data_IF_793020303647
#
_entry.id   IF_793020303647
#
_cell.length_a   1.000
_cell.length_b   1.000
_cell.length_c   1.000
_cell.angle_alpha   90.00
_cell.angle_beta   90.00
_cell.angle_gamma   90.00
#
_symmetry.space_group_name_H-M   'P 1'
#
loop_
_entity.id
_entity.type
_entity.pdbx_description
1 polymer ?
#
# COMPACT_ATOMS: atom_id res chain seq x y z
N UNK A 1 14.87 -24.77 4.83
CA UNK A 1 14.33 -23.69 4.97
C UNK A 1 13.49 -24.26 5.86
N UNK A 2 12.97 -25.19 6.58
CA UNK A 2 11.96 -25.65 7.69
C UNK A 2 12.01 -24.80 8.87
N UNK A 3 13.85 -24.82 9.27
CA UNK A 3 14.49 -24.54 10.61
C UNK A 3 13.93 -22.86 11.07
N UNK A 4 14.30 -21.89 9.88
CA UNK A 4 14.11 -20.48 9.93
C UNK A 4 12.75 -20.06 10.42
N UNK A 5 11.41 -20.94 10.10
CA UNK A 5 10.00 -20.27 10.57
C UNK A 5 10.24 -20.40 12.25
N UNK A 6 10.78 -21.48 12.71
CA UNK A 6 10.79 -21.93 13.90
C UNK A 6 11.62 -20.85 15.32
N UNK A 7 12.04 -20.34 14.40
CA UNK A 7 13.41 -19.20 15.15
C UNK A 7 12.76 -18.00 15.43
N UNK A 8 11.95 -17.71 14.33
CA UNK A 8 11.17 -16.46 14.31
C UNK A 8 9.84 -16.33 15.55
N UNK A 9 9.71 -17.16 15.70
CA UNK A 9 8.35 -17.38 16.77
C UNK A 9 8.60 -17.42 18.15
N UNK A 10 10.29 -17.60 18.30
CA UNK A 10 10.70 -17.66 19.40
C UNK A 10 11.40 -16.50 20.34
N UNK A 11 11.45 -15.31 19.45
CA UNK A 11 12.00 -13.93 19.58
C UNK A 11 10.94 -12.77 20.53
N UNK A 12 9.70 -13.08 19.67
CA UNK A 12 8.81 -12.01 19.69
C UNK A 12 7.60 -12.21 20.93
N UNK A 13 7.90 -13.63 22.13
CA UNK A 13 6.40 -13.72 22.72
C UNK A 13 7.66 -14.05 24.08
N UNK A 14 7.86 -12.66 24.38
CA UNK A 14 8.72 -12.44 25.95
C UNK A 14 7.25 -11.97 26.62
N UNK A 15 6.51 -12.46 27.09
CA UNK A 15 5.83 -12.19 28.53
C UNK A 15 5.02 -11.45 28.16
N UNK A 16 3.56 -11.76 27.71
CA UNK A 16 2.50 -11.00 27.36
C UNK A 16 1.21 -12.27 26.92
N UNK A 17 0.66 -12.75 27.66
CA UNK A 17 -0.11 -14.15 28.28
C UNK A 17 -0.86 -13.18 29.00
N UNK A 18 -1.49 -12.59 29.32
CA UNK A 18 -2.82 -12.77 30.01
C UNK A 18 -3.67 -11.76 29.59
N UNK A 19 -4.38 -11.56 28.90
CA UNK A 19 -5.75 -11.09 29.30
C UNK A 19 -6.31 -10.50 27.51
N UNK A 20 -6.84 -11.93 27.27
CA UNK A 20 -7.42 -12.04 25.93
C UNK A 20 -9.01 -11.34 25.47
N UNK A 21 -9.39 -10.36 25.43
CA UNK A 21 -10.23 -9.71 25.03
C UNK A 21 -10.22 -9.56 23.48
N UNK A 22 -10.39 -10.96 23.13
CA UNK A 22 -10.54 -10.43 21.15
C UNK A 22 -12.05 -9.46 21.40
N UNK A 23 -10.92 -7.89 20.89
CA UNK A 23 -12.37 -7.30 20.50
C UNK A 23 -12.98 -7.90 19.35
N UNK A 24 -13.93 -8.25 19.07
CA UNK A 24 -14.78 -8.88 17.93
C UNK A 24 -15.51 -7.36 17.72
N UNK A 25 -14.86 -6.73 16.62
CA UNK A 25 -15.62 -5.68 16.27
C UNK A 25 -16.79 -5.89 15.36
N UNK A 26 -17.82 -6.02 16.60
CA UNK A 26 -19.53 -6.68 16.06
C UNK A 26 -19.71 -5.53 15.30
N UNK A 27 -19.94 -5.87 13.96
CA UNK A 27 -20.79 -5.18 12.74
C UNK A 27 -22.32 -5.08 13.44
N UNK A 28 -22.17 -4.07 14.07
CA UNK A 28 -24.03 -3.50 14.20
C UNK A 28 -24.86 -3.76 13.06
N UNK A 29 -25.67 -4.16 12.63
CA UNK A 29 -26.22 -4.29 11.75
C UNK A 29 -27.08 -2.45 10.85
N UNK A 30 -26.46 -2.39 9.88
CA UNK A 30 -26.40 -0.89 9.34
C UNK A 30 -28.01 -0.96 9.21
N UNK A 31 -29.09 0.10 9.39
CA UNK A 31 -30.23 0.49 8.84
C UNK A 31 -29.99 1.26 7.62
N UNK A 32 -30.27 0.56 6.69
CA UNK A 32 -30.11 0.66 5.23
C UNK A 32 -30.24 2.01 4.93
N UNK A 33 -29.12 2.82 5.09
CA UNK A 33 -28.70 4.02 4.26
C UNK A 33 -27.24 3.76 3.64
N UNK A 34 -26.98 3.91 2.17
CA UNK A 34 -25.57 4.02 2.34
C UNK A 34 -24.79 5.28 2.77
N UNK A 35 -23.51 5.04 3.36
CA UNK A 35 -22.56 5.65 3.92
C UNK A 35 -22.31 6.77 3.09
N UNK A 36 -22.02 8.17 3.16
CA UNK A 36 -21.33 8.72 2.88
C UNK A 36 -19.71 8.64 2.75
N UNK A 37 -19.10 8.99 1.82
CA UNK A 37 -17.63 9.00 1.76
C UNK A 37 -16.88 9.84 3.05
N UNK A 38 -17.42 10.78 3.37
CA UNK A 38 -16.78 11.21 4.45
C UNK A 38 -16.97 10.38 6.36
N UNK A 39 -17.92 9.33 6.33
CA UNK A 39 -17.94 8.70 7.14
C UNK A 39 -17.29 7.46 6.90
N UNK A 40 -17.19 6.87 5.65
CA UNK A 40 -16.53 5.94 5.56
C UNK A 40 -14.78 5.97 6.06
N UNK A 41 -14.57 7.25 5.66
CA UNK A 41 -13.26 7.77 5.81
C UNK A 41 -12.92 7.95 7.37
N UNK A 42 -13.95 8.53 7.88
CA UNK A 42 -13.94 8.77 9.77
C UNK A 42 -13.80 7.24 9.97
N UNK A 43 -14.46 6.06 10.01
CA UNK A 43 -14.52 4.75 10.61
C UNK A 43 -13.06 4.46 9.66
N UNK A 44 -12.27 4.51 8.50
CA UNK A 44 -11.42 3.70 8.29
C UNK A 44 -10.84 4.49 8.73
N UNK A 45 -10.31 5.74 9.16
CA UNK A 45 -9.35 6.70 10.04
C UNK A 45 -9.31 6.14 11.87
N UNK A 46 -10.50 5.83 11.86
CA UNK A 46 -10.61 5.64 13.60
C UNK A 46 -10.46 4.09 13.51
N UNK A 47 -10.41 3.45 12.79
CA UNK A 47 -9.84 1.96 12.78
C UNK A 47 -8.59 1.59 12.71
N UNK A 48 -7.73 2.52 12.10
CA UNK A 48 -6.43 2.39 11.71
C UNK A 48 -5.98 2.68 12.78
N UNK A 49 -6.39 4.29 13.53
CA UNK A 49 -5.70 4.98 15.35
C UNK A 49 -6.66 3.48 16.10
N UNK A 50 -7.35 3.00 16.26
CA UNK A 50 -7.69 2.45 17.22
C UNK A 50 -6.68 1.01 17.16
N UNK A 51 -6.09 0.53 15.74
CA UNK A 51 -5.27 -0.63 15.48
C UNK A 51 -3.64 -0.33 16.03
N UNK A 52 -3.47 1.36 15.77
CA UNK A 52 -1.96 1.52 16.14
C UNK A 52 -1.60 1.41 17.80
N UNK A 53 -3.19 2.41 18.26
CA UNK A 53 -2.48 2.62 19.57
C UNK A 53 -2.79 1.09 20.36
N UNK A 54 -3.53 0.18 19.83
CA UNK A 54 -3.71 -1.10 20.55
C UNK A 54 -2.04 -1.96 20.57
N UNK A 55 -1.70 -1.54 19.12
CA UNK A 55 -0.30 -2.63 18.81
C UNK A 55 0.95 -1.38 19.55
N UNK A 56 0.58 -0.42 20.33
CA UNK A 56 1.48 0.51 20.99
C UNK A 56 2.42 1.30 20.01
N UNK A 57 1.56 1.53 18.99
CA UNK A 57 2.20 2.37 17.66
C UNK A 57 2.05 3.81 17.90
N UNK A 58 2.22 4.98 17.44
CA UNK A 58 1.86 6.24 17.25
C UNK A 58 0.95 6.28 15.71
N UNK A 59 -0.64 6.83 15.82
CA UNK A 59 -1.34 6.41 14.34
C UNK A 59 -1.07 7.23 13.43
N UNK A 60 -0.29 8.53 13.87
CA UNK A 60 0.14 9.37 12.96
C UNK A 60 1.49 8.80 11.78
N UNK A 61 1.80 7.74 12.11
CA UNK A 61 2.90 6.42 11.60
C UNK A 61 2.19 6.00 10.64
N UNK A 62 1.05 5.88 10.47
CA UNK A 62 0.03 5.24 9.49
C UNK A 62 -0.59 5.84 8.84
N UNK A 63 -0.19 5.91 7.63
CA UNK A 63 -0.90 6.64 6.00
C UNK A 63 -2.07 5.60 5.86
N UNK A 64 -3.60 6.29 4.98
CA UNK A 64 -4.71 5.97 4.66
C UNK A 64 -4.21 6.05 3.22
N UNK A 65 -3.78 4.86 2.55
CA UNK A 65 -4.11 5.42 0.89
C UNK A 65 -5.75 5.07 0.41
N UNK A 66 -6.58 6.01 -0.27
CA UNK A 66 -7.78 6.02 -0.54
C UNK A 66 -7.77 5.04 -1.94
N UNK A 67 -7.77 3.56 -1.88
CA UNK A 67 -7.75 3.25 -3.51
C UNK A 67 -8.98 3.69 -4.39
N UNK A 68 -8.16 4.27 -5.26
CA UNK A 68 -9.88 5.38 -6.43
C UNK A 68 -10.14 4.61 -7.32
N UNK A 69 -8.89 3.33 -7.94
CA UNK A 69 -9.53 2.62 -9.13
C UNK A 69 -11.15 2.60 -9.04
N UNK A 70 -11.06 2.52 -10.79
CA UNK A 70 -12.82 2.24 -11.29
C UNK A 70 -13.39 3.69 -10.47
N UNK A 71 -13.46 4.27 -9.66
CA UNK A 71 -14.30 5.09 -8.81
C UNK A 71 -14.37 6.33 -9.98
N UNK A 72 -15.58 7.04 -10.07
CA UNK A 72 -15.63 8.12 -10.76
C UNK A 72 -14.95 9.85 -10.08
N UNK A 73 -15.27 10.72 -10.99
CA UNK A 73 -14.79 12.03 -10.29
C UNK A 73 -15.50 12.69 -9.04
N UNK A 74 -16.63 12.26 -9.10
CA UNK A 74 -17.78 12.50 -8.04
C UNK A 74 -17.48 12.42 -7.07
N UNK A 75 -17.01 11.00 -6.64
CA UNK A 75 -16.90 10.15 -5.55
C UNK A 75 -15.15 10.54 -4.91
N UNK A 76 -14.55 11.17 -6.22
CA UNK A 76 -13.01 11.49 -5.82
C UNK A 76 -13.12 12.36 -5.16
N UNK A 77 -14.17 13.83 -5.72
CA UNK A 77 -14.08 15.20 -5.32
C UNK A 77 -14.54 15.48 -3.53
N UNK A 78 -15.11 14.06 -3.44
CA UNK A 78 -16.11 13.50 -2.34
C UNK A 78 -15.37 13.77 -1.08
N UNK A 79 -14.10 12.75 -1.17
CA UNK A 79 -13.14 12.31 -0.56
C UNK A 79 -12.18 13.19 -0.40
N UNK A 80 -11.81 14.28 -1.66
CA UNK A 80 -10.94 15.67 -1.30
C UNK A 80 -11.29 16.85 -0.70
N UNK A 81 -12.70 16.99 -0.70
CA UNK A 81 -13.58 17.44 0.03
C UNK A 81 -13.68 17.32 1.31
N UNK A 82 -13.98 15.71 2.33
CA UNK A 82 -13.51 15.93 3.02
C UNK A 82 -11.96 15.90 4.11
N UNK A 83 -11.24 16.18 2.83
CA UNK A 83 -9.38 16.56 3.52
C UNK A 83 -8.73 15.30 3.18
N UNK A 84 -9.30 14.74 2.34
CA UNK A 84 -8.44 13.34 2.31
C UNK A 84 -7.49 13.44 1.03
N UNK A 85 -6.07 13.15 1.38
CA UNK A 85 -4.92 13.89 0.47
C UNK A 85 -4.14 12.73 -0.85
N UNK A 86 -4.34 11.19 -0.27
CA UNK A 86 -3.26 10.04 -0.14
C UNK A 86 -4.05 9.32 -0.98
N UNK A 87 -3.99 9.33 -2.53
CA UNK A 87 -5.05 8.13 -3.37
C UNK A 87 -4.03 7.13 -3.70
N UNK A 88 -4.67 6.26 -4.30
CA UNK A 88 -4.05 4.87 -4.49
C UNK A 88 -4.85 4.36 -6.24
N UNK A 89 -3.64 4.19 -7.54
CA UNK A 89 -4.03 3.80 -8.55
C UNK A 89 -3.68 2.73 -8.66
N UNK A 90 -4.21 1.93 -9.93
CA UNK A 90 -3.38 0.59 -10.47
C UNK A 90 -2.99 0.97 -12.18
N UNK A 91 -3.60 2.14 -12.61
CA UNK A 91 -3.70 2.17 -14.12
C UNK A 91 -3.16 3.52 -14.32
N UNK A 92 -1.66 3.85 -15.02
CA UNK A 92 -1.65 5.03 -15.28
C UNK A 92 -2.83 5.79 -15.96
N UNK A 93 -2.98 5.14 -17.09
CA UNK A 93 -3.69 5.54 -18.22
C UNK A 93 -5.09 6.48 -17.66
N UNK A 94 -5.70 5.66 -16.57
CA UNK A 94 -6.69 5.72 -15.86
C UNK A 94 -6.90 6.87 -14.72
N UNK A 95 -5.21 6.43 -14.26
CA UNK A 95 -4.75 8.08 -13.00
C UNK A 95 -5.18 9.46 -13.97
N UNK A 96 -4.31 9.31 -15.45
CA UNK A 96 -3.85 10.78 -16.06
C UNK A 96 -5.46 11.37 -16.30
N UNK A 97 -6.52 10.10 -16.69
CA UNK A 97 -7.56 10.72 -16.90
C UNK A 97 -8.45 11.72 -15.77
N UNK A 98 -7.99 11.33 -14.49
CA UNK A 98 -9.30 11.12 -13.64
C UNK A 98 -8.38 12.57 -13.15
N UNK A 99 -7.28 12.66 -12.51
CA UNK A 99 -6.19 12.80 -11.87
C UNK A 99 -5.66 14.47 -12.41
N UNK A 100 -5.73 14.63 -13.69
CA UNK A 100 -5.36 15.63 -14.35
C UNK A 100 -5.84 17.01 -13.56
N UNK A 101 -7.31 16.80 -13.38
CA UNK A 101 -8.33 18.15 -13.38
C UNK A 101 -7.90 18.47 -11.76
N UNK A 102 -7.33 17.35 -10.92
CA UNK A 102 -7.60 17.37 -9.62
C UNK A 102 -5.83 18.18 -8.90
N UNK A 103 -5.08 17.83 -9.66
CA UNK A 103 -3.70 17.72 -9.19
C UNK A 103 -3.33 19.22 -9.22
N UNK A 104 -3.97 20.69 -10.12
CA UNK A 104 -4.06 21.83 -9.77
C UNK A 104 -4.74 23.03 -8.36
N UNK A 105 -5.80 22.18 -8.51
CA UNK A 105 -6.84 22.43 -7.31
C UNK A 105 -6.17 21.78 -6.04
N UNK A 106 -5.39 21.28 -5.77
CA UNK A 106 -5.35 20.27 -4.38
C UNK A 106 -3.06 20.09 -5.05
N UNK A 107 -2.37 20.95 -4.59
CA UNK A 107 -1.57 20.91 -4.61
C UNK A 107 -0.42 20.07 -3.28
N UNK A 108 -1.82 19.51 -2.19
CA UNK A 108 -0.97 18.58 -0.99
C UNK A 108 -1.55 17.34 -1.94
N UNK A 109 -1.94 17.11 -2.97
CA UNK A 109 -2.58 15.57 -3.26
C UNK A 109 -1.28 14.97 -3.70
N UNK A 110 -1.29 13.68 -3.11
CA UNK A 110 -0.23 12.50 -3.19
C UNK A 110 -0.66 11.25 -3.69
N UNK A 111 -0.54 10.92 -5.11
CA UNK A 111 -0.66 9.92 -5.89
C UNK A 111 0.17 8.67 -5.72
N UNK A 112 -0.40 7.48 -5.07
CA UNK A 112 0.21 6.54 -5.47
C UNK A 112 -0.15 5.44 -6.49
N UNK A 113 1.08 5.17 -7.11
CA UNK A 113 0.81 3.70 -8.53
C UNK A 113 1.09 2.28 -7.52
N UNK A 114 -0.04 1.87 -7.31
CA UNK A 114 -0.38 0.44 -6.45
C UNK A 114 -0.66 -0.41 -7.39
N UNK A 115 -0.46 -0.50 -8.42
CA UNK A 115 -0.34 -1.69 -9.53
C UNK A 115 0.58 -1.89 -10.78
N UNK A 116 0.57 -2.62 -11.03
CA UNK A 116 1.55 -3.25 -11.81
C UNK A 116 1.97 -2.25 -13.10
N UNK A 117 2.95 -2.02 -13.38
CA UNK A 117 4.18 -0.91 -14.37
C UNK A 117 4.40 -1.84 -15.67
N UNK A 118 3.91 -1.24 -16.28
CA UNK A 118 4.58 -1.42 -17.61
C UNK A 118 5.72 -0.52 -18.01
N UNK A 119 6.80 -0.84 -18.75
CA UNK A 119 7.83 -0.36 -18.92
C UNK A 119 7.34 1.02 -19.61
N UNK A 120 6.65 0.72 -21.10
CA UNK A 120 6.38 1.73 -21.66
C UNK A 120 5.62 3.09 -20.98
N UNK A 121 4.71 2.69 -19.99
CA UNK A 121 4.37 3.67 -19.36
C UNK A 121 5.32 4.28 -18.28
N UNK A 122 6.16 3.63 -17.92
CA UNK A 122 6.93 4.66 -16.96
C UNK A 122 7.02 5.96 -16.76
N UNK A 123 7.48 6.34 -18.64
CA UNK A 123 7.82 8.18 -18.33
C UNK A 123 6.22 9.02 -17.63
N UNK A 124 4.68 8.34 -17.91
CA UNK A 124 4.05 8.80 -17.62
C UNK A 124 3.46 8.35 -16.15
N UNK A 125 3.98 7.92 -15.44
CA UNK A 125 4.16 7.33 -14.44
C UNK A 125 4.82 8.35 -13.14
N UNK A 126 6.02 8.38 -14.21
CA UNK A 126 6.99 9.32 -12.99
C UNK A 126 6.34 10.91 -13.11
N UNK A 127 5.56 11.26 -14.27
CA UNK A 127 5.56 12.39 -14.45
C UNK A 127 4.35 12.81 -13.41
N UNK A 128 3.24 11.91 -13.17
CA UNK A 128 2.46 12.15 -12.74
C UNK A 128 1.93 11.02 -11.05
N UNK A 129 2.77 10.51 -11.05
CA UNK A 129 2.68 9.83 -9.53
C UNK A 129 3.78 10.15 -8.52
N UNK A 130 3.11 10.49 -7.20
CA UNK A 130 4.39 11.07 -5.93
C UNK A 130 4.82 9.75 -5.43
N UNK A 131 4.33 8.44 -5.22
CA UNK A 131 5.02 7.52 -5.22
C UNK A 131 4.66 6.07 -5.95
N UNK A 132 5.67 5.09 -6.68
CA UNK A 132 5.71 4.28 -7.16
C UNK A 132 5.75 3.02 -6.58
N UNK A 133 4.84 2.25 -6.09
CA UNK A 133 4.73 0.92 -5.19
C UNK A 133 4.97 -0.39 -5.58
N UNK A 134 5.16 -0.43 -6.86
CA UNK A 134 5.02 -1.82 -7.75
C UNK A 134 6.56 -1.93 -8.95
N UNK A 135 7.53 -1.36 -8.30
CA UNK A 135 9.17 -1.66 -8.88
C UNK A 135 9.12 -3.19 -8.52
N UNK A 136 9.07 -3.70 -9.16
CA UNK A 136 9.20 -5.51 -8.92
C UNK A 136 10.78 -6.49 -9.98
N UNK A 137 11.25 -5.04 -10.79
CA UNK A 137 12.22 -5.73 -11.39
C UNK A 137 14.01 -4.93 -12.37
N UNK A 138 14.77 -5.80 -12.94
CA UNK A 138 15.45 -4.48 -12.97
C UNK A 138 15.25 -4.24 -14.33
N UNK A 139 14.83 -4.64 -15.27
CA UNK A 139 14.71 -3.53 -16.77
C UNK A 139 13.98 -2.24 -15.98
N UNK A 140 12.45 -2.64 -15.32
CA UNK A 140 12.08 -1.24 -14.74
C UNK A 140 12.63 -0.33 -13.91
N UNK A 141 13.47 -1.06 -13.55
CA UNK A 141 14.46 -0.31 -12.17
C UNK A 141 15.52 1.10 -13.32
N UNK A 142 16.15 0.66 -14.06
CA UNK A 142 16.78 1.24 -14.82
C UNK A 142 16.03 2.29 -15.88
N UNK A 143 14.67 1.54 -16.58
CA UNK A 143 14.02 3.04 -16.95
C UNK A 143 13.34 3.77 -16.63
N UNK A 144 12.89 3.45 -15.23
CA UNK A 144 13.05 4.54 -13.65
C UNK A 144 14.13 5.16 -13.73
N UNK A 145 15.24 4.78 -13.42
CA UNK A 145 16.24 5.97 -13.05
C UNK A 145 16.73 7.11 -14.56
N UNK A 146 16.58 6.13 -15.32
CA UNK A 146 16.85 7.06 -16.86
C UNK A 146 16.07 8.11 -16.94
N UNK A 147 14.76 7.78 -16.80
CA UNK A 147 13.19 8.56 -17.11
C UNK A 147 13.44 9.95 -15.70
N UNK A 148 14.00 9.74 -14.73
CA UNK A 148 13.90 10.28 -13.59
C UNK A 148 15.26 11.17 -13.45
N UNK A 149 16.52 10.51 -14.17
CA UNK A 149 17.53 11.88 -14.51
C UNK A 149 16.97 12.80 -15.60
N UNK A 150 16.63 12.61 -16.57
CA UNK A 150 16.08 13.04 -17.99
C UNK A 150 15.17 13.77 -17.45
N UNK A 151 13.46 13.61 -16.94
CA UNK A 151 12.80 14.79 -16.51
C UNK A 151 13.10 15.60 -15.72
N UNK A 152 13.84 15.36 -14.46
CA UNK A 152 14.33 15.58 -12.99
C UNK A 152 13.16 15.66 -12.06
N UNK A 153 12.21 14.55 -12.49
CA UNK A 153 11.15 14.70 -11.40
C UNK A 153 11.91 12.62 -10.99
N UNK A 154 11.40 12.92 -9.55
CA UNK A 154 12.09 11.73 -8.80
C UNK A 154 10.83 10.82 -7.86
N UNK A 155 9.56 10.61 -8.20
CA UNK A 155 8.94 9.99 -7.11
C UNK A 155 9.58 8.92 -6.43
N UNK A 156 8.92 8.75 -5.30
CA UNK A 156 9.48 7.33 -3.92
C UNK A 156 8.95 6.20 -4.75
N UNK A 157 9.91 5.26 -4.69
CA UNK A 157 9.91 4.03 -5.00
C UNK A 157 9.88 3.08 -3.59
N UNK A 158 8.71 2.11 -3.54
CA UNK A 158 8.65 1.18 -3.01
C UNK A 158 9.18 -0.33 -3.98
N UNK A 159 9.58 -1.32 -2.96
CA UNK A 159 10.06 -2.38 -4.14
C UNK A 159 8.54 -3.51 -3.89
N UNK A 160 8.13 -3.81 -4.70
CA UNK A 160 6.99 -5.11 -4.36
C UNK A 160 7.72 -6.28 -4.31
N UNK A 161 7.28 -6.75 -3.33
CA UNK A 161 7.99 -8.56 -2.97
C UNK A 161 6.63 -9.53 -2.78
N UNK A 162 6.65 -10.33 -3.78
CA UNK A 162 5.85 -11.47 -3.73
C UNK A 162 6.29 -12.23 -3.10
N UNK A 163 5.58 -12.22 -1.50
CA UNK A 163 6.08 -13.07 -0.37
C UNK A 163 5.57 -14.43 -0.15
N UNK A 164 4.02 -14.51 -1.08
CA UNK A 164 3.42 -15.75 -1.37
C UNK A 164 4.22 -16.66 -1.94
N UNK A 165 5.44 -15.91 -3.27
CA UNK A 165 5.70 -16.44 -4.18
C UNK A 165 5.30 -17.59 -5.37
N UNK A 166 4.19 -17.08 -5.18
CA UNK A 166 2.78 -17.11 -6.46
C UNK A 166 3.55 -16.78 -7.93
N UNK A 167 3.57 -17.72 -9.25
CA UNK A 167 4.38 -17.45 -9.87
C UNK A 167 3.62 -16.29 -10.83
N UNK A 168 2.39 -15.77 -10.99
CA UNK A 168 1.36 -15.31 -11.47
C UNK A 168 1.12 -13.95 -10.88
N UNK A 169 1.84 -13.74 -9.29
CA UNK A 169 1.70 -12.14 -8.68
C UNK A 169 2.76 -11.50 -9.39
N UNK A 170 2.72 -10.54 -9.84
CA UNK A 170 3.82 -9.06 -9.56
C UNK A 170 4.41 -9.21 -8.31
N UNK A 171 5.65 -9.11 -8.58
CA UNK A 171 6.52 -8.61 -7.11
C UNK A 171 7.74 -9.68 -7.31
N UNK A 172 8.94 -9.20 -6.54
CA UNK A 172 10.27 -9.98 -7.10
C UNK A 172 10.23 -10.82 -5.49
N UNK A 173 11.13 -12.16 -5.75
CA UNK A 173 10.66 -13.23 -4.35
C UNK A 173 11.68 -12.57 -3.81
N UNK A 174 11.18 -13.14 -2.07
CA UNK A 174 11.87 -12.91 -1.04
C UNK A 174 13.20 -13.05 -0.80
N UNK A 175 13.92 -14.35 -2.23
CA UNK A 175 15.20 -14.39 -1.75
C UNK A 175 15.80 -13.47 -2.42
N UNK A 176 15.30 -12.79 -3.45
CA UNK A 176 16.04 -11.68 -4.38
C UNK A 176 15.80 -10.35 -4.27
N UNK A 177 15.43 -10.16 -3.09
CA UNK A 177 14.53 -8.74 -2.38
C UNK A 177 15.64 -7.97 -2.38
N UNK A 178 16.63 -7.84 -1.72
CA UNK A 178 18.11 -7.40 -1.30
C UNK A 178 19.05 -7.35 -2.42
N UNK A 179 18.96 -8.11 -3.48
CA UNK A 179 19.54 -7.96 -4.16
C UNK A 179 19.66 -6.55 -5.25
N UNK A 180 17.74 -6.90 -5.42
CA UNK A 180 17.27 -5.67 -6.65
C UNK A 180 16.96 -4.41 -5.62
N UNK A 181 17.07 -4.52 -4.16
CA UNK A 181 16.94 -2.95 -3.63
C UNK A 181 18.37 -2.56 -3.51
N UNK A 182 19.46 -3.21 -3.83
CA UNK A 182 20.87 -2.40 -3.82
C UNK A 182 20.83 -2.12 -5.13
N UNK A 183 20.80 -3.14 -5.87
CA UNK A 183 20.97 -2.67 -6.85
C UNK A 183 19.77 -1.38 -7.75
N UNK A 184 18.45 -1.15 -7.13
CA UNK A 184 18.00 0.20 -7.32
C UNK A 184 18.32 1.29 -6.42
N UNK A 185 18.97 1.15 -5.36
CA UNK A 185 19.32 2.35 -4.14
C UNK A 185 20.84 2.51 -4.49
N UNK A 186 21.69 1.73 -4.81
CA UNK A 186 23.13 1.85 -4.55
C UNK A 186 23.89 1.92 -5.87
N UNK A 187 23.02 1.14 -6.93
CA UNK A 187 23.75 1.69 -8.70
C UNK A 187 23.19 2.21 -8.81
N UNK A 188 21.53 2.41 -9.17
CA UNK A 188 20.85 3.19 -10.26
C UNK A 188 20.22 4.75 -9.51
N UNK A 189 21.05 4.65 -8.21
CA UNK A 189 20.28 5.53 -7.64
C UNK A 189 18.64 6.04 -7.50
N UNK A 190 18.09 5.11 -7.37
CA UNK A 190 16.29 5.34 -7.30
C UNK A 190 16.16 5.76 -5.80
N UNK A 191 15.09 6.61 -5.40
CA UNK A 191 14.82 6.86 -4.07
C UNK A 191 13.78 5.93 -3.87
N UNK A 192 14.54 4.73 -3.23
CA UNK A 192 14.02 3.72 -2.49
C UNK A 192 13.97 3.89 -1.50
N UNK A 193 12.42 4.00 -1.06
CA UNK A 193 11.62 4.35 0.49
C UNK A 193 11.23 3.28 1.33
N UNK A 194 10.74 1.93 0.25
CA UNK A 194 9.44 1.49 1.34
C UNK A 194 9.57 -0.04 0.23
N UNK A 195 8.92 -0.96 1.08
CA UNK A 195 8.95 -2.15 0.61
C UNK A 195 7.24 -1.99 0.44
N UNK A 196 6.61 -2.99 -0.81
CA UNK A 196 4.91 -3.47 -0.41
C UNK A 196 5.10 -4.82 -0.55
N UNK A 197 3.58 -5.40 0.04
CA UNK A 197 3.07 -6.88 -0.96
C UNK A 197 1.55 -7.30 -0.75
N UNK A 198 1.35 -8.09 -1.37
CA UNK A 198 -0.21 -8.24 -1.26
C UNK A 198 -0.10 -9.74 -1.37
N UNK A 199 -0.02 -10.24 -0.17
CA UNK A 199 -0.60 -11.56 0.72
C UNK A 199 -1.70 -12.44 -0.30
N UNK A 200 -1.19 -13.69 -0.42
CA UNK A 200 -2.07 -14.92 -0.98
C UNK A 200 -3.79 -14.41 -0.07
N UNK A 201 -4.37 -14.31 -0.71
CA UNK A 201 -5.90 -14.82 -0.14
C UNK A 201 -6.28 -15.68 0.93
N UNK A 202 -5.53 -16.98 0.38
CA UNK A 202 -6.17 -17.98 1.13
C UNK A 202 -4.83 -18.31 2.53
N UNK A 203 -4.17 -17.66 2.31
CA UNK A 203 -2.94 -17.68 3.77
C UNK A 203 -3.04 -16.97 4.70
N UNK A 204 -2.72 -17.14 5.51
CA UNK A 204 -2.91 -16.16 6.58
C UNK A 204 -1.64 -15.28 6.81
N UNK A 205 -2.04 -13.75 6.60
CA UNK A 205 -1.38 -13.01 6.33
C UNK A 205 -0.31 -11.89 7.35
N UNK A 206 -0.19 -12.22 8.33
CA UNK A 206 0.76 -11.96 9.49
C UNK A 206 2.13 -12.12 9.04
N UNK A 207 1.91 -13.78 8.48
CA UNK A 207 3.58 -14.39 7.69
C UNK A 207 3.94 -13.13 6.76
N UNK A 208 3.31 -12.84 6.11
CA UNK A 208 3.42 -12.17 4.94
C UNK A 208 4.10 -10.39 5.52
N UNK A 209 3.79 -10.33 6.04
CA UNK A 209 3.85 -8.81 7.03
C UNK A 209 5.02 -8.84 7.41
N UNK A 210 4.83 -10.29 8.31
CA UNK A 210 6.52 -9.80 9.08
C UNK A 210 7.56 -10.45 8.68
N UNK A 211 7.61 -10.99 7.62
CA UNK A 211 8.45 -11.14 6.52
C UNK A 211 8.60 -9.90 5.63
N UNK A 212 7.93 -8.91 5.30
CA UNK A 212 8.20 -7.89 4.73
C UNK A 212 8.74 -6.73 5.51
N UNK A 213 8.27 -7.17 6.87
CA UNK A 213 8.69 -6.19 7.84
C UNK A 213 10.60 -6.57 7.92
N UNK A 214 10.54 -7.49 7.86
CA UNK A 214 12.18 -8.23 8.32
C UNK A 214 12.61 -7.79 6.78
N UNK A 215 12.19 -8.03 6.00
CA UNK A 215 13.44 -7.05 4.56
C UNK A 215 13.46 -6.17 5.18
N UNK A 216 12.79 -5.05 5.09
CA UNK A 216 13.04 -3.58 5.01
C UNK A 216 13.44 -3.07 6.26
N UNK A 217 13.25 -3.77 7.53
CA UNK A 217 14.71 -3.60 8.70
C UNK A 217 15.99 -3.74 8.11
N UNK A 218 16.10 -4.91 7.74
CA UNK A 218 17.80 -5.50 7.50
C UNK A 218 18.14 -4.28 6.06
N UNK A 219 17.47 -3.73 5.44
CA UNK A 219 17.46 -2.82 4.13
C UNK A 219 17.54 -1.51 4.91
N UNK A 220 17.06 -1.37 6.20
CA UNK A 220 16.99 -0.18 6.67
C UNK A 220 15.87 0.98 5.76
N UNK A 221 14.99 0.36 5.27
CA UNK A 221 13.38 0.90 4.90
C UNK A 221 12.35 1.19 5.48
N UNK A 222 12.17 2.25 5.67
CA UNK A 222 11.22 3.20 6.86
C UNK A 222 9.41 3.05 6.37
N UNK A 223 9.58 2.55 5.44
CA UNK A 223 7.56 2.57 4.83
C UNK A 223 7.36 1.09 4.24
N UNK A 224 6.16 0.25 4.85
CA UNK A 224 5.47 -0.77 4.18
C UNK A 224 3.97 -0.66 3.99
N UNK A 225 4.46 -0.34 2.95
CA UNK A 225 3.06 -0.71 1.89
C UNK A 225 2.10 -1.92 2.11
N UNK A 226 1.47 -1.88 3.00
CA UNK A 226 0.52 -3.80 3.28
C UNK A 226 -0.48 -3.41 3.96
N UNK A 227 -1.31 -4.33 4.15
CA UNK A 227 -2.73 -4.43 4.31
C UNK A 227 -3.91 -3.48 3.28
N UNK A 228 -4.70 -4.28 3.30
CA UNK A 228 -6.31 -4.09 2.36
C UNK A 228 -7.65 -3.97 3.02
N UNK A 229 -8.28 -3.93 2.71
CA UNK A 229 -9.82 -3.68 2.89
C UNK A 229 -10.31 -4.76 4.39
N UNK A 230 -9.31 -6.02 4.28
CA UNK A 230 -9.86 -7.15 5.23
C UNK A 230 -8.97 -7.38 6.19
N UNK A 231 -7.67 -6.86 5.69
CA UNK A 231 -6.36 -7.49 6.46
C UNK A 231 -5.50 -6.09 6.92
N UNK A 232 -6.07 -5.27 6.38
CA UNK A 232 -5.21 -3.98 7.45
C UNK A 232 -5.23 -3.44 8.60
N UNK A 233 -6.19 -3.75 9.54
CA UNK A 233 -5.92 -4.31 11.36
C UNK A 233 -4.45 -5.40 11.62
N UNK A 234 -4.50 -6.37 10.88
CA UNK A 234 -3.65 -7.22 11.07
C UNK A 234 -2.33 -6.57 10.86
N UNK A 235 -2.06 -5.70 9.55
CA UNK A 235 -0.96 -5.23 9.01
C UNK A 235 -0.50 -3.60 9.56
N UNK A 236 -1.20 -3.16 10.33
CA UNK A 236 -1.22 -2.04 11.00
C UNK A 236 -0.49 -2.58 12.48
N UNK A 237 -0.57 -3.87 12.93
CA UNK A 237 0.08 -4.33 14.16
C UNK A 237 1.41 -4.79 13.97
N UNK A 238 1.52 -5.42 12.74
CA UNK A 238 2.91 -5.55 11.77
C UNK A 238 3.67 -4.55 11.25
N UNK A 239 3.66 -3.51 11.61
CA UNK A 239 4.50 -2.67 11.11
C UNK A 239 4.22 -1.38 10.03
N UNK A 240 2.82 -1.89 9.41
CA UNK A 240 2.25 -1.10 8.29
C UNK A 240 2.42 0.38 8.58
N UNK A 241 2.38 1.11 7.52
CA UNK A 241 3.01 3.21 7.40
C UNK A 241 1.98 2.82 6.41
N UNK A 242 1.75 2.37 5.58
CA UNK A 242 0.62 2.54 4.37
C UNK A 242 -0.32 1.50 4.53
N UNK A 243 -1.75 1.68 4.48
CA UNK A 243 -3.06 0.47 4.16
C UNK A 243 -3.56 1.07 3.15
N UNK A 244 -3.87 0.42 2.13
CA UNK A 244 -4.37 0.76 0.96
C UNK A 244 -6.35 0.48 0.98
N UNK A 245 -6.88 1.24 1.40
CA UNK A 245 -8.51 0.59 1.23
C UNK A 245 -9.52 1.23 0.59
N UNK A 246 -10.08 0.44 -0.23
CA UNK A 246 -10.31 1.19 -1.23
C UNK A 246 -12.04 0.52 -1.04
N UNK A 247 -12.94 -0.22 -1.31
CA UNK A 247 -14.37 -0.51 -0.49
C UNK A 247 -14.20 -0.11 0.63
N UNK A 248 -14.00 -0.22 1.35
CA UNK A 248 -14.20 0.57 3.08
C UNK A 248 -14.26 1.92 2.81
N UNK A 249 -13.53 2.66 1.55
CA UNK A 249 -13.93 4.19 1.86
C UNK A 249 -14.89 4.72 0.72
N UNK A 250 -14.70 4.03 -0.93
CA UNK A 250 -15.55 4.46 -1.55
C UNK A 250 -16.88 3.40 -1.65
N UNK A 251 -17.18 2.75 -0.51
CA UNK A 251 -18.50 1.79 -1.47
C UNK A 251 -17.83 0.60 -2.36
N UNK A 252 -18.76 -0.69 -2.63
CA UNK A 252 -18.88 -1.31 -3.39
C UNK A 252 -18.72 -1.25 -4.97
N UNK A 253 -17.50 -1.96 -6.05
CA UNK A 253 -17.55 -1.21 -7.13
C UNK A 253 -18.71 -1.12 -8.44
N UNK A 254 -18.85 -0.70 -9.09
CA UNK A 254 -20.07 -0.11 -9.82
C UNK A 254 -19.88 -1.62 -10.51
N UNK A 255 -20.90 -2.24 -11.02
CA UNK A 255 -21.02 -3.29 -11.58
C UNK A 255 -20.39 -3.14 -12.98
N UNK A 256 -20.13 -3.74 -13.40
CA UNK A 256 -19.48 -3.61 -14.95
C UNK A 256 -20.49 -3.07 -15.81
N UNK A 257 -20.61 -2.65 -16.78
CA UNK A 257 -21.63 -1.68 -17.81
C UNK A 257 -21.28 -2.86 -18.74
N UNK A 258 -21.88 -3.80 -18.96
CA UNK A 258 -22.00 -4.92 -19.79
C UNK A 258 -22.81 -3.86 -21.43
N UNK A 259 -21.52 -3.40 -22.35
CA UNK A 259 -21.76 -2.93 -23.49
C UNK A 259 -22.48 -4.16 -24.09
#
# INVERSE_FOLDING_TARGET
MKDIRLQILSLQFGSALLNGACVMIERKPQTGGATTILENLRIVTEGIISMAKAAGRDPDAVTLVAVSKLQDKGKIRQALDAGHRVFGENRVQEAKAKWSHFKGDYPDLKLHLIGPLQTNKARDAVRLFDVIESLDRPKLARTLAEIMKRDGRRPDCFIQVNTGEEPQKAGVLPADADALISTCRDELGLPVTGLMCIPPQDEEPSLHFALLDDIAHRNRLAFLSMGMSNDYPIAVRFGATHVRVGTGVFGPRPAPTVL
#
